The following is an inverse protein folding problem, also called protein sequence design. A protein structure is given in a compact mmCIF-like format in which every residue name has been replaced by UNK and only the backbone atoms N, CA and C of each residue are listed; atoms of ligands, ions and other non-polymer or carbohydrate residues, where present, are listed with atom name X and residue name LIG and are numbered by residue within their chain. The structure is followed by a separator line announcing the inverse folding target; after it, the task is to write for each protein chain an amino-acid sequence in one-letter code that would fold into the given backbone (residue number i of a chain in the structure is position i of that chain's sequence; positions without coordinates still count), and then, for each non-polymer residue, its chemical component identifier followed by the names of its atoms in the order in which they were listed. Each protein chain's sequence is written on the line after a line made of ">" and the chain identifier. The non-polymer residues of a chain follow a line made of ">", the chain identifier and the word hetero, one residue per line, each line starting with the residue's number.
data_IF_182649192164
#
_entry.id   IF_182649192164
#
_cell.length_a   1.000
_cell.length_b   1.000
_cell.length_c   1.000
_cell.angle_alpha   90.00
_cell.angle_beta   90.00
_cell.angle_gamma   90.00
#
_symmetry.space_group_name_H-M   'P 1'
#
loop_
_entity.id
_entity.type
_entity.pdbx_description
1 polymer ?
2 polymer ?
3 polymer ?
4 polymer ?
5 non-polymer ?
6 non-polymer ?
7 non-polymer ?
8 water ?
#
loop_
_entity_poly.entity_id
_entity_poly.type
_entity_poly.pdbx_seq_one_letter_code
_entity_poly.pdbx_strand_id
3 'polydeoxyribonucleotide' '(DT)(DC)(DA)(DG)(DA)(DC)(DT)(DT)(DC)(DT)(DC)(DC)(DA)(DC)(DA)(DG)(DG)(DA)(DG)(DT)(DC)(DA)(DG)(DA)' ?
4 'polydeoxyribonucleotide' '(DT)(DC)(DT)(DG)(DA)(DC)(DT)(DC)(DC)(DT)(DG)(DT)(DG)(DG)(DA)(DG)(DA)(DA)(DG)(DT)(DC)(DT)(DG)(DA)' ?
#
# COMPACT_ATOMS: atom_id res chain seq x y z
N UNK A 1 -17.30 -14.56 15.64
CA UNK A 1 -16.65 -15.34 14.59
C UNK A 1 -17.35 -15.22 13.24
N UNK A 2 -17.23 -14.04 12.62
CA UNK A 2 -17.81 -13.80 11.31
C UNK A 2 -16.86 -14.26 10.21
N UNK A 3 -17.41 -14.75 9.10
CA UNK A 3 -16.56 -15.19 7.99
C UNK A 3 -16.57 -14.21 6.80
N UNK A 4 -15.40 -13.69 6.48
CA UNK A 4 -15.26 -12.65 5.46
C UNK A 4 -15.21 -13.20 4.03
N UNK A 5 -15.80 -12.45 3.10
CA UNK A 5 -15.79 -12.82 1.70
C UNK A 5 -14.35 -12.85 1.16
N UNK A 6 -14.03 -13.88 0.40
CA UNK A 6 -12.67 -14.16 -0.04
C UNK A 6 -12.12 -13.07 -0.97
N UNK A 7 -12.98 -12.46 -1.76
CA UNK A 7 -12.51 -11.39 -2.63
C UNK A 7 -12.17 -10.14 -1.81
N UNK A 8 -12.94 -9.91 -0.74
CA UNK A 8 -12.66 -8.80 0.17
C UNK A 8 -11.28 -9.02 0.81
N UNK A 9 -10.99 -10.25 1.21
CA UNK A 9 -9.74 -10.59 1.89
C UNK A 9 -8.50 -10.46 1.01
N UNK A 10 -8.62 -10.83 -0.27
CA UNK A 10 -7.50 -10.71 -1.21
C UNK A 10 -7.15 -9.25 -1.46
N UNK A 11 -8.14 -8.42 -1.79
CA UNK A 11 -7.89 -6.99 -1.93
C UNK A 11 -7.31 -6.37 -0.64
N UNK A 12 -7.90 -6.72 0.50
CA UNK A 12 -7.50 -6.14 1.80
C UNK A 12 -6.07 -6.56 2.16
N UNK A 13 -5.70 -7.79 1.85
CA UNK A 13 -4.35 -8.24 2.09
C UNK A 13 -3.35 -7.41 1.29
N UNK A 14 -3.69 -7.10 0.04
CA UNK A 14 -2.80 -6.29 -0.76
C UNK A 14 -2.65 -4.89 -0.15
N UNK A 15 -3.75 -4.37 0.36
CA UNK A 15 -3.75 -3.00 0.89
C UNK A 15 -3.00 -2.96 2.23
N UNK A 16 -3.12 -4.02 3.00
CA UNK A 16 -2.42 -4.15 4.28
C UNK A 16 -0.91 -4.34 4.08
N UNK A 17 -0.53 -5.24 3.17
CA UNK A 17 0.87 -5.39 2.81
C UNK A 17 1.48 -4.05 2.43
N UNK A 18 0.67 -3.16 1.87
CA UNK A 18 1.19 -1.87 1.45
C UNK A 18 1.10 -0.75 2.53
N UNK A 19 -0.11 -0.35 2.90
CA UNK A 19 -0.32 0.79 3.82
C UNK A 19 -0.62 0.37 5.29
N UNK A 20 -0.54 -0.92 5.58
CA UNK A 20 -0.91 -1.42 6.89
C UNK A 20 0.28 -1.82 7.74
N UNK A 21 -0.01 -2.31 8.94
CA UNK A 21 1.04 -2.63 9.89
C UNK A 21 0.50 -3.65 10.87
N UNK A 22 1.32 -4.64 11.17
CA UNK A 22 0.98 -5.64 12.17
C UNK A 22 2.02 -5.49 13.27
N UNK A 23 1.54 -5.10 14.45
CA UNK A 23 2.44 -4.58 15.48
C UNK A 23 2.32 -5.39 16.76
N UNK A 24 3.46 -5.75 17.34
CA UNK A 24 3.48 -6.35 18.66
C UNK A 24 4.31 -5.48 19.59
N UNK A 25 3.83 -5.26 20.82
CA UNK A 25 4.50 -4.36 21.75
C UNK A 25 4.59 -4.94 23.16
N UNK A 26 5.70 -4.65 23.83
CA UNK A 26 5.84 -4.94 25.25
C UNK A 26 5.73 -3.59 25.94
N UNK A 27 4.72 -3.44 26.81
CA UNK A 27 4.48 -2.17 27.47
C UNK A 27 4.71 -2.29 28.98
N UNK A 28 5.49 -1.35 29.54
CA UNK A 28 5.74 -1.33 30.99
C UNK A 28 4.44 -1.25 31.77
N UNK A 29 4.36 -1.99 32.88
CA UNK A 29 3.15 -2.02 33.71
C UNK A 29 3.43 -2.49 35.14
N UNK A 30 3.36 -1.56 36.09
CA UNK A 30 3.69 -1.84 37.49
C UNK A 30 2.77 -2.85 38.16
N UNK A 31 1.49 -2.79 37.84
CA UNK A 31 0.48 -3.58 38.56
C UNK A 31 0.39 -5.04 38.12
N UNK A 32 1.15 -5.40 37.09
CA UNK A 32 1.12 -6.78 36.58
C UNK A 32 2.28 -7.60 37.13
N UNK A 33 2.09 -8.91 37.17
CA UNK A 33 3.07 -9.83 37.75
C UNK A 33 4.50 -9.58 37.27
N UNK A 34 4.69 -9.57 35.95
CA UNK A 34 6.03 -9.42 35.39
C UNK A 34 6.39 -7.98 34.99
N UNK A 35 5.60 -7.02 35.46
CA UNK A 35 5.90 -5.59 35.25
C UNK A 35 5.81 -5.15 33.78
N UNK A 36 5.30 -6.05 32.94
CA UNK A 36 5.11 -5.73 31.52
C UNK A 36 3.89 -6.49 30.96
N UNK A 37 3.17 -5.84 30.07
CA UNK A 37 2.04 -6.46 29.40
C UNK A 37 2.28 -6.39 27.90
N UNK A 38 1.66 -7.30 27.15
CA UNK A 38 1.77 -7.29 25.70
C UNK A 38 0.54 -6.62 25.05
N UNK A 39 0.76 -5.99 23.91
CA UNK A 39 -0.32 -5.39 23.14
C UNK A 39 -0.08 -5.63 21.65
N UNK A 40 -1.08 -6.22 21.00
CA UNK A 40 -1.01 -6.55 19.59
C UNK A 40 -1.99 -5.64 18.85
N UNK A 41 -1.58 -5.17 17.67
CA UNK A 41 -2.40 -4.25 16.91
C UNK A 41 -2.35 -4.48 15.41
N UNK A 42 -3.54 -4.52 14.81
CA UNK A 42 -3.66 -4.45 13.37
C UNK A 42 -4.03 -3.02 13.01
N UNK A 43 -3.33 -2.48 12.02
CA UNK A 43 -3.32 -1.05 11.75
C UNK A 43 -3.34 -0.81 10.25
N UNK A 44 -4.20 0.10 9.80
CA UNK A 44 -4.14 0.62 8.44
C UNK A 44 -4.15 2.15 8.52
N UNK A 45 -3.16 2.76 7.88
CA UNK A 45 -3.02 4.22 7.90
C UNK A 45 -3.38 4.86 6.57
N UNK A 46 -3.83 6.11 6.60
CA UNK A 46 -4.19 6.82 5.40
C UNK A 46 -4.44 8.30 5.71
N UNK A 47 -4.01 9.17 4.78
CA UNK A 47 -4.27 10.61 4.85
C UNK A 47 -5.74 10.85 5.20
N UNK A 48 -6.02 11.92 5.93
CA UNK A 48 -7.33 12.08 6.53
C UNK A 48 -8.40 12.46 5.51
N UNK A 49 -7.98 13.04 4.40
CA UNK A 49 -8.94 13.29 3.33
C UNK A 49 -9.51 11.98 2.78
N UNK A 50 -8.88 10.85 3.09
CA UNK A 50 -9.41 9.55 2.66
C UNK A 50 -9.96 8.70 3.80
N UNK A 51 -10.31 9.39 4.88
CA UNK A 51 -10.79 8.74 6.09
C UNK A 51 -11.98 7.85 5.80
N UNK A 52 -12.83 8.27 4.86
CA UNK A 52 -13.99 7.48 4.46
C UNK A 52 -13.66 6.02 4.17
N UNK A 53 -12.53 5.81 3.49
CA UNK A 53 -12.06 4.47 3.17
C UNK A 53 -11.84 3.64 4.45
N UNK A 54 -11.27 4.27 5.47
CA UNK A 54 -11.08 3.64 6.76
C UNK A 54 -12.40 3.45 7.52
N UNK A 55 -13.33 4.39 7.32
CA UNK A 55 -14.69 4.26 7.87
C UNK A 55 -15.35 3.00 7.31
N UNK A 56 -15.34 2.86 5.99
CA UNK A 56 -15.91 1.68 5.34
C UNK A 56 -15.27 0.41 5.90
N UNK A 57 -13.99 0.48 6.22
CA UNK A 57 -13.27 -0.70 6.72
C UNK A 57 -13.78 -1.15 8.08
N UNK A 58 -14.19 -0.19 8.92
CA UNK A 58 -14.74 -0.52 10.23
C UNK A 58 -16.02 -1.31 10.04
N UNK A 59 -16.86 -0.83 9.13
CA UNK A 59 -18.14 -1.44 8.83
C UNK A 59 -17.93 -2.86 8.26
N UNK A 60 -16.94 -3.00 7.39
CA UNK A 60 -16.70 -4.29 6.71
C UNK A 60 -16.09 -5.35 7.64
N UNK A 61 -15.12 -4.95 8.46
CA UNK A 61 -14.52 -5.88 9.39
C UNK A 61 -15.51 -6.11 10.56
N UNK A 62 -16.30 -5.08 10.87
CA UNK A 62 -17.37 -5.18 11.84
C UNK A 62 -16.92 -4.90 13.27
N UNK A 63 -15.67 -4.48 13.40
CA UNK A 63 -15.10 -4.17 14.69
C UNK A 63 -13.91 -3.23 14.47
N UNK A 64 -13.39 -2.65 15.53
CA UNK A 64 -12.28 -1.71 15.41
C UNK A 64 -12.75 -0.26 15.40
N UNK A 65 -11.81 0.66 15.20
CA UNK A 65 -12.12 2.10 15.29
C UNK A 65 -11.14 2.91 14.43
N UNK A 66 -11.59 4.07 13.98
CA UNK A 66 -10.73 5.03 13.31
C UNK A 66 -10.42 6.20 14.23
N UNK A 67 -9.16 6.63 14.24
CA UNK A 67 -8.73 7.82 14.99
C UNK A 67 -7.93 8.74 14.08
N UNK A 68 -7.93 10.03 14.40
CA UNK A 68 -7.21 11.03 13.61
C UNK A 68 -6.03 11.60 14.40
N UNK A 69 -4.94 11.90 13.71
CA UNK A 69 -3.76 12.49 14.35
C UNK A 69 -2.96 13.32 13.35
N UNK A 70 -3.17 14.63 13.36
CA UNK A 70 -2.58 15.48 12.35
C UNK A 70 -3.32 15.32 11.04
N UNK A 71 -2.59 15.29 9.94
CA UNK A 71 -3.20 15.19 8.61
C UNK A 71 -3.46 13.74 8.21
N UNK A 72 -3.41 12.83 9.18
CA UNK A 72 -3.51 11.41 8.89
C UNK A 72 -4.43 10.70 9.88
N UNK A 73 -5.03 9.59 9.43
CA UNK A 73 -5.98 8.78 10.20
C UNK A 73 -5.57 7.31 10.17
N UNK A 74 -6.08 6.53 11.11
CA UNK A 74 -5.72 5.13 11.19
C UNK A 74 -6.93 4.28 11.58
N UNK A 75 -7.10 3.15 10.89
CA UNK A 75 -7.99 2.13 11.39
C UNK A 75 -7.17 1.27 12.34
N UNK A 76 -7.74 0.97 13.51
CA UNK A 76 -7.06 0.12 14.47
C UNK A 76 -7.93 -1.00 15.03
N UNK A 77 -7.31 -2.13 15.31
CA UNK A 77 -7.97 -3.25 15.97
C UNK A 77 -6.94 -3.94 16.86
N UNK A 78 -7.19 -3.92 18.17
CA UNK A 78 -6.29 -4.53 19.15
C UNK A 78 -7.01 -5.58 20.00
N UNK A 79 -8.33 -5.49 20.04
CA UNK A 79 -9.13 -6.43 20.79
C UNK A 79 -8.74 -7.87 20.40
N UNK A 80 -8.33 -8.66 21.38
CA UNK A 80 -7.69 -9.95 21.13
C UNK A 80 -8.51 -10.96 20.33
N UNK A 81 -9.74 -11.22 20.76
CA UNK A 81 -10.53 -12.27 20.13
C UNK A 81 -10.92 -11.97 18.68
N UNK A 82 -11.49 -10.79 18.42
CA UNK A 82 -11.79 -10.43 17.03
C UNK A 82 -10.51 -10.37 16.18
N UNK A 83 -9.42 -9.88 16.77
CA UNK A 83 -8.15 -9.79 16.06
C UNK A 83 -7.66 -11.19 15.66
N UNK A 84 -7.72 -12.13 16.58
CA UNK A 84 -7.31 -13.49 16.28
C UNK A 84 -8.15 -14.07 15.13
N UNK A 85 -9.45 -13.84 15.18
CA UNK A 85 -10.34 -14.30 14.12
C UNK A 85 -10.04 -13.65 12.76
N UNK A 86 -9.80 -12.35 12.76
CA UNK A 86 -9.60 -11.59 11.53
C UNK A 86 -8.29 -11.98 10.86
N UNK A 87 -7.20 -11.92 11.61
CA UNK A 87 -5.89 -12.28 11.08
C UNK A 87 -5.84 -13.71 10.59
N UNK A 88 -6.56 -14.61 11.26
CA UNK A 88 -6.58 -16.01 10.86
C UNK A 88 -7.12 -16.12 9.44
N UNK A 89 -8.07 -15.25 9.10
CA UNK A 89 -8.69 -15.28 7.79
C UNK A 89 -7.86 -14.53 6.75
N UNK A 90 -7.17 -13.47 7.18
CA UNK A 90 -6.37 -12.67 6.27
C UNK A 90 -5.03 -13.34 5.95
N UNK A 91 -4.49 -14.04 6.93
CA UNK A 91 -3.13 -14.58 6.90
C UNK A 91 -2.72 -15.28 5.58
N UNK A 92 -3.60 -16.11 5.01
CA UNK A 92 -3.18 -16.91 3.84
C UNK A 92 -2.97 -16.05 2.62
N UNK A 93 -3.52 -14.85 2.62
CA UNK A 93 -3.45 -13.97 1.45
C UNK A 93 -2.32 -12.93 1.54
N UNK A 94 -1.75 -12.77 2.73
CA UNK A 94 -0.69 -11.79 2.96
C UNK A 94 0.60 -12.28 2.33
N UNK A 95 1.38 -11.36 1.78
CA UNK A 95 2.67 -11.69 1.19
C UNK A 95 3.86 -11.07 1.95
N UNK A 96 3.78 -9.78 2.26
CA UNK A 96 4.88 -9.11 2.95
C UNK A 96 4.79 -9.27 4.47
N UNK A 97 3.58 -9.46 4.97
CA UNK A 97 3.36 -9.44 6.41
C UNK A 97 2.75 -10.75 6.91
N UNK A 98 2.93 -11.82 6.14
CA UNK A 98 2.37 -13.11 6.53
C UNK A 98 3.00 -13.61 7.83
N UNK A 99 4.31 -13.44 7.96
CA UNK A 99 5.02 -13.89 9.15
C UNK A 99 4.61 -13.12 10.42
N UNK A 100 4.57 -11.79 10.31
CA UNK A 100 4.10 -10.96 11.42
C UNK A 100 2.75 -11.47 11.92
N UNK A 101 1.82 -11.65 10.98
CA UNK A 101 0.48 -12.16 11.30
C UNK A 101 0.54 -13.50 12.04
N UNK A 102 1.40 -14.39 11.56
CA UNK A 102 1.49 -15.72 12.14
C UNK A 102 2.08 -15.64 13.54
N UNK A 103 3.08 -14.78 13.69
CA UNK A 103 3.67 -14.59 15.01
C UNK A 103 2.64 -14.01 15.99
N UNK A 104 1.84 -13.06 15.53
CA UNK A 104 0.80 -12.46 16.38
C UNK A 104 -0.21 -13.53 16.81
N UNK A 105 -0.64 -14.36 15.86
CA UNK A 105 -1.56 -15.47 16.15
C UNK A 105 -0.96 -16.44 17.16
N UNK A 106 0.33 -16.74 17.01
CA UNK A 106 1.03 -17.61 17.95
C UNK A 106 1.07 -16.97 19.34
N UNK A 107 1.43 -15.69 19.39
CA UNK A 107 1.50 -14.97 20.65
C UNK A 107 0.16 -15.00 21.39
N UNK A 108 -0.93 -14.74 20.68
CA UNK A 108 -2.26 -14.69 21.27
C UNK A 108 -2.65 -16.03 21.88
N UNK A 109 -2.34 -17.11 21.18
CA UNK A 109 -2.65 -18.44 21.65
C UNK A 109 -1.83 -18.82 22.88
N UNK A 110 -0.67 -18.19 23.04
CA UNK A 110 0.20 -18.50 24.17
C UNK A 110 -0.01 -17.52 25.33
N UNK A 111 -0.81 -16.50 25.08
CA UNK A 111 -1.11 -15.47 26.08
C UNK A 111 -1.46 -16.05 27.46
N UNK A 112 -2.34 -17.07 27.49
CA UNK A 112 -2.75 -17.71 28.75
C UNK A 112 -1.58 -18.32 29.53
N UNK A 113 -0.76 -19.13 28.87
CA UNK A 113 0.35 -19.81 29.53
C UNK A 113 1.57 -18.92 29.72
N UNK A 114 1.49 -17.68 29.26
CA UNK A 114 2.62 -16.76 29.34
C UNK A 114 2.60 -15.99 30.66
N UNK A 115 1.44 -15.99 31.31
CA UNK A 115 1.26 -15.23 32.56
C UNK A 115 1.49 -16.13 33.76
N UNK A 116 2.40 -17.07 33.65
CA UNK A 116 2.61 -18.04 34.73
C UNK A 116 4.08 -18.22 35.06
N UNK A 117 4.86 -18.65 34.08
CA UNK A 117 6.29 -18.79 34.26
C UNK A 117 7.03 -17.61 33.64
N UNK A 118 7.82 -16.90 34.45
CA UNK A 118 8.66 -15.80 33.98
C UNK A 118 9.46 -16.21 32.74
N UNK A 119 9.87 -17.47 32.68
CA UNK A 119 10.62 -17.99 31.54
C UNK A 119 9.75 -18.07 30.28
N UNK A 120 8.50 -18.50 30.45
CA UNK A 120 7.59 -18.59 29.31
C UNK A 120 7.22 -17.20 28.81
N UNK A 121 7.11 -16.25 29.73
CA UNK A 121 6.82 -14.87 29.37
C UNK A 121 7.91 -14.32 28.46
N UNK A 122 9.16 -14.41 28.91
CA UNK A 122 10.30 -14.00 28.09
C UNK A 122 10.29 -14.64 26.70
N UNK A 123 9.97 -15.92 26.63
CA UNK A 123 9.89 -16.59 25.34
C UNK A 123 8.94 -15.86 24.39
N UNK A 124 7.74 -15.56 24.89
CA UNK A 124 6.75 -14.85 24.10
C UNK A 124 7.24 -13.46 23.73
N UNK A 125 7.98 -12.82 24.65
CA UNK A 125 8.57 -11.52 24.35
C UNK A 125 9.56 -11.61 23.18
N UNK A 126 10.17 -12.77 23.02
CA UNK A 126 11.09 -13.01 21.91
C UNK A 126 10.36 -13.10 20.57
N UNK A 127 9.13 -13.61 20.61
CA UNK A 127 8.30 -13.61 19.43
C UNK A 127 8.00 -12.16 19.04
N UNK A 128 7.84 -11.30 20.05
CA UNK A 128 7.62 -9.87 19.82
C UNK A 128 8.83 -9.22 19.13
N UNK A 129 10.03 -9.52 19.61
CA UNK A 129 11.25 -9.01 18.97
C UNK A 129 11.23 -9.41 17.48
N UNK A 130 10.79 -10.64 17.21
CA UNK A 130 10.83 -11.16 15.85
C UNK A 130 9.89 -10.38 14.92
N UNK A 131 8.70 -10.02 15.42
CA UNK A 131 7.79 -9.18 14.65
C UNK A 131 8.41 -7.83 14.36
N UNK A 132 9.02 -7.22 15.38
CA UNK A 132 9.69 -5.94 15.18
C UNK A 132 10.86 -6.06 14.20
N UNK A 133 11.60 -7.17 14.29
CA UNK A 133 12.69 -7.43 13.34
C UNK A 133 12.16 -7.47 11.90
N UNK A 134 11.02 -8.13 11.70
CA UNK A 134 10.38 -8.19 10.39
C UNK A 134 9.85 -6.84 9.90
N UNK A 135 9.34 -6.02 10.82
CA UNK A 135 8.83 -4.72 10.41
C UNK A 135 9.98 -3.78 10.05
N UNK A 136 9.66 -2.61 9.51
CA UNK A 136 10.69 -1.58 9.36
C UNK A 136 10.83 -0.77 10.67
N UNK A 137 11.18 -1.44 11.77
CA UNK A 137 11.19 -0.80 13.10
C UNK A 137 12.28 0.26 13.26
N UNK A 138 11.90 1.42 13.81
CA UNK A 138 12.85 2.54 13.92
C UNK A 138 12.78 3.34 15.22
N UNK A 139 11.67 3.24 15.95
CA UNK A 139 11.53 3.99 17.21
C UNK A 139 11.22 3.08 18.41
N UNK A 140 11.67 1.83 18.34
CA UNK A 140 11.37 0.83 19.35
C UNK A 140 12.26 1.01 20.59
N UNK A 141 11.68 0.83 21.78
CA UNK A 141 12.40 0.98 23.05
C UNK A 141 12.39 -0.28 23.92
N UNK A 142 11.21 -0.76 24.27
CA UNK A 142 11.09 -1.91 25.17
C UNK A 142 11.12 -3.26 24.44
N UNK A 143 12.12 -4.07 24.75
CA UNK A 143 12.31 -5.36 24.10
C UNK A 143 12.34 -6.48 25.13
N UNK A 144 12.49 -7.73 24.68
CA UNK A 144 12.58 -8.84 25.61
C UNK A 144 13.74 -8.66 26.59
N UNK A 145 14.84 -8.09 26.12
CA UNK A 145 15.98 -7.80 27.00
C UNK A 145 15.61 -6.84 28.14
N UNK A 146 14.81 -5.83 27.81
CA UNK A 146 14.32 -4.89 28.82
C UNK A 146 13.61 -5.68 29.92
N UNK A 147 12.76 -6.60 29.50
CA UNK A 147 12.04 -7.45 30.44
C UNK A 147 13.00 -8.27 31.31
N UNK A 148 14.02 -8.86 30.67
CA UNK A 148 15.00 -9.63 31.41
C UNK A 148 15.59 -8.80 32.53
N UNK A 149 16.29 -7.73 32.16
CA UNK A 149 16.88 -6.83 33.14
C UNK A 149 15.96 -6.61 34.33
N UNK A 150 14.66 -6.45 34.04
CA UNK A 150 13.68 -6.20 35.09
C UNK A 150 13.32 -7.46 35.89
N UNK A 151 13.21 -8.60 35.22
CA UNK A 151 12.94 -9.85 35.92
C UNK A 151 14.07 -10.21 36.89
N UNK A 152 15.31 -9.94 36.45
CA UNK A 152 16.45 -10.11 37.34
C UNK A 152 16.34 -9.12 38.49
N UNK A 153 15.67 -9.55 39.55
CA UNK A 153 15.34 -8.68 40.67
C UNK A 153 14.51 -9.42 41.71
N UNK B 1 -1.94 -10.09 -26.26
CA UNK B 1 -2.58 -9.60 -25.04
C UNK B 1 -2.63 -10.64 -23.93
N UNK B 2 -1.87 -10.39 -22.86
CA UNK B 2 -1.85 -11.30 -21.72
C UNK B 2 -3.10 -11.15 -20.86
N UNK B 3 -3.71 -12.28 -20.52
CA UNK B 3 -4.79 -12.32 -19.54
C UNK B 3 -4.21 -12.64 -18.14
N UNK B 4 -4.65 -11.90 -17.12
CA UNK B 4 -4.15 -12.11 -15.76
C UNK B 4 -5.20 -12.80 -14.88
N UNK B 5 -4.74 -13.69 -13.99
CA UNK B 5 -5.64 -14.34 -13.04
C UNK B 5 -6.37 -13.35 -12.12
N UNK B 6 -7.61 -13.66 -11.78
CA UNK B 6 -8.43 -12.74 -10.99
C UNK B 6 -7.91 -12.55 -9.56
N UNK B 7 -7.48 -13.62 -8.92
CA UNK B 7 -7.04 -13.50 -7.55
C UNK B 7 -5.79 -12.66 -7.49
N UNK B 8 -4.99 -12.74 -8.55
CA UNK B 8 -3.80 -11.92 -8.72
C UNK B 8 -4.17 -10.43 -8.85
N UNK B 9 -5.09 -10.11 -9.76
CA UNK B 9 -5.57 -8.72 -9.93
C UNK B 9 -6.18 -8.11 -8.65
N UNK B 10 -6.89 -8.92 -7.88
CA UNK B 10 -7.53 -8.48 -6.63
C UNK B 10 -6.51 -8.07 -5.58
N UNK B 11 -5.49 -8.90 -5.37
CA UNK B 11 -4.46 -8.58 -4.41
C UNK B 11 -3.65 -7.39 -4.90
N UNK B 12 -3.30 -7.39 -6.20
CA UNK B 12 -2.43 -6.34 -6.74
C UNK B 12 -3.12 -4.97 -6.66
N UNK B 13 -4.41 -4.93 -7.00
CA UNK B 13 -5.20 -3.72 -6.88
C UNK B 13 -5.10 -3.14 -5.45
N UNK B 14 -5.29 -3.97 -4.43
CA UNK B 14 -5.09 -3.53 -3.07
C UNK B 14 -3.69 -2.97 -2.83
N UNK B 15 -2.68 -3.67 -3.32
CA UNK B 15 -1.31 -3.23 -3.12
C UNK B 15 -1.01 -1.94 -3.90
N UNK B 16 -1.63 -1.79 -5.06
CA UNK B 16 -1.42 -0.59 -5.86
C UNK B 16 -2.14 0.63 -5.24
N UNK B 17 -3.38 0.43 -4.81
CA UNK B 17 -4.08 1.48 -4.07
C UNK B 17 -3.26 1.92 -2.85
N UNK B 18 -2.47 1.00 -2.32
CA UNK B 18 -1.62 1.30 -1.18
C UNK B 18 -0.27 1.90 -1.54
N UNK B 19 0.61 1.13 -2.18
CA UNK B 19 1.98 1.55 -2.41
C UNK B 19 2.23 2.02 -3.86
N UNK B 20 1.17 2.06 -4.66
CA UNK B 20 1.30 2.24 -6.11
C UNK B 20 1.03 3.67 -6.56
N UNK B 21 1.30 3.96 -7.82
CA UNK B 21 1.00 5.27 -8.39
C UNK B 21 0.59 5.18 -9.85
N UNK B 22 -0.49 5.85 -10.21
CA UNK B 22 -0.88 5.94 -11.61
C UNK B 22 -0.76 7.39 -12.01
N UNK B 23 0.16 7.64 -12.95
CA UNK B 23 0.72 8.95 -13.21
C UNK B 23 0.56 9.39 -14.67
N UNK B 24 0.08 10.61 -14.90
CA UNK B 24 0.04 11.17 -16.26
C UNK B 24 0.90 12.43 -16.29
N UNK B 25 1.77 12.54 -17.30
CA UNK B 25 2.65 13.71 -17.37
C UNK B 25 2.66 14.35 -18.74
N UNK B 26 2.88 15.66 -18.77
CA UNK B 26 3.19 16.39 -20.00
C UNK B 26 4.65 16.75 -19.88
N UNK B 27 5.48 16.27 -20.80
CA UNK B 27 6.91 16.53 -20.69
C UNK B 27 7.38 17.43 -21.82
N UNK B 28 8.35 18.32 -21.52
CA UNK B 28 8.92 19.15 -22.58
C UNK B 28 9.43 18.26 -23.70
N UNK B 29 9.84 18.85 -24.82
CA UNK B 29 10.38 18.04 -25.92
C UNK B 29 10.62 18.87 -27.17
N UNK B 30 11.79 19.48 -27.24
CA UNK B 30 12.15 20.33 -28.38
C UNK B 30 11.95 19.60 -29.71
N UNK B 31 12.58 18.43 -29.84
CA UNK B 31 12.42 17.62 -31.05
C UNK B 31 11.05 16.95 -31.08
N UNK B 32 10.00 17.75 -31.18
CA UNK B 32 8.64 17.23 -31.17
C UNK B 32 7.65 18.20 -31.76
N UNK B 33 6.47 17.68 -32.12
CA UNK B 33 5.45 18.46 -32.80
C UNK B 33 5.04 19.73 -32.03
N UNK B 34 4.49 19.56 -30.84
CA UNK B 34 4.05 20.71 -30.03
C UNK B 34 4.99 20.99 -28.86
N UNK B 35 6.22 20.48 -28.94
CA UNK B 35 7.24 20.74 -27.92
C UNK B 35 6.87 20.13 -26.57
N UNK B 36 5.88 19.23 -26.56
CA UNK B 36 5.53 18.49 -25.36
C UNK B 36 5.21 17.03 -25.71
N UNK B 37 5.88 16.11 -25.02
CA UNK B 37 5.70 14.67 -25.21
C UNK B 37 4.91 14.07 -24.06
N UNK B 38 3.79 13.41 -24.38
CA UNK B 38 2.96 12.79 -23.33
C UNK B 38 3.55 11.48 -22.80
N UNK B 39 3.37 11.25 -21.49
CA UNK B 39 3.96 10.08 -20.85
C UNK B 39 3.06 9.52 -19.75
N UNK B 40 2.73 8.24 -19.83
CA UNK B 40 1.91 7.58 -18.81
C UNK B 40 2.73 6.53 -18.09
N UNK B 41 2.52 6.40 -16.78
CA UNK B 41 3.25 5.40 -16.02
C UNK B 41 2.41 4.74 -14.93
N UNK B 42 2.45 3.42 -14.90
CA UNK B 42 2.02 2.64 -13.76
C UNK B 42 3.26 2.31 -12.94
N UNK B 43 3.19 2.48 -11.62
CA UNK B 43 4.37 2.22 -10.83
C UNK B 43 4.07 1.69 -9.44
N UNK B 44 4.99 0.87 -8.94
CA UNK B 44 4.92 0.40 -7.58
C UNK B 44 6.28 0.62 -6.91
N UNK B 45 6.25 1.30 -5.75
CA UNK B 45 7.46 1.67 -5.02
C UNK B 45 7.66 0.76 -3.82
N UNK B 46 8.91 0.40 -3.54
CA UNK B 46 9.19 -0.36 -2.32
C UNK B 46 10.66 -0.30 -1.92
N UNK B 47 10.90 -0.30 -0.61
CA UNK B 47 12.26 -0.28 -0.05
C UNK B 47 13.07 -1.34 -0.77
N UNK B 48 14.32 -1.04 -1.06
CA UNK B 48 15.12 -1.90 -1.92
C UNK B 48 15.37 -3.27 -1.30
N UNK B 49 15.32 -3.33 0.02
CA UNK B 49 15.37 -4.57 0.77
C UNK B 49 14.33 -5.58 0.26
N UNK B 50 13.21 -5.07 -0.25
CA UNK B 50 12.13 -5.89 -0.76
C UNK B 50 12.02 -5.79 -2.28
N UNK B 51 13.14 -5.50 -2.94
CA UNK B 51 13.18 -5.43 -4.40
C UNK B 51 12.68 -6.70 -5.10
N UNK B 52 12.87 -7.85 -4.46
CA UNK B 52 12.45 -9.13 -5.04
C UNK B 52 10.96 -9.11 -5.36
N UNK B 53 10.21 -8.49 -4.46
CA UNK B 53 8.77 -8.36 -4.64
C UNK B 53 8.44 -7.62 -5.93
N UNK B 54 9.20 -6.59 -6.24
CA UNK B 54 9.02 -5.86 -7.49
C UNK B 54 9.54 -6.65 -8.70
N UNK B 55 10.68 -7.33 -8.52
CA UNK B 55 11.24 -8.15 -9.57
C UNK B 55 10.18 -9.14 -10.04
N UNK B 56 9.50 -9.80 -9.10
CA UNK B 56 8.43 -10.75 -9.42
C UNK B 56 7.33 -10.16 -10.31
N UNK B 57 6.94 -8.92 -10.01
CA UNK B 57 5.94 -8.22 -10.80
C UNK B 57 6.31 -8.16 -12.28
N UNK B 58 7.59 -7.96 -12.56
CA UNK B 58 8.05 -7.94 -13.96
C UNK B 58 7.65 -9.27 -14.59
N UNK B 59 7.83 -10.34 -13.84
CA UNK B 59 7.56 -11.67 -14.38
C UNK B 59 6.07 -11.94 -14.46
N UNK B 60 5.32 -11.50 -13.46
CA UNK B 60 3.89 -11.79 -13.41
C UNK B 60 3.10 -10.93 -14.40
N UNK B 61 3.49 -9.67 -14.54
CA UNK B 61 2.85 -8.79 -15.50
C UNK B 61 3.39 -9.07 -16.89
N UNK B 62 4.66 -9.46 -16.97
CA UNK B 62 5.23 -9.92 -18.23
C UNK B 62 5.95 -8.82 -18.98
N UNK B 63 5.92 -7.61 -18.45
CA UNK B 63 6.63 -6.47 -19.04
C UNK B 63 6.99 -5.48 -17.91
N UNK B 64 7.71 -4.42 -18.25
CA UNK B 64 8.07 -3.40 -17.27
C UNK B 64 9.49 -3.59 -16.76
N UNK B 65 9.92 -2.73 -15.84
CA UNK B 65 11.29 -2.82 -15.32
C UNK B 65 11.37 -2.28 -13.91
N UNK B 66 12.39 -2.74 -13.19
CA UNK B 66 12.66 -2.29 -11.83
C UNK B 66 13.93 -1.46 -11.80
N UNK B 67 13.90 -0.31 -11.14
CA UNK B 67 15.09 0.51 -10.97
C UNK B 67 15.22 0.97 -9.52
N UNK B 68 16.44 1.40 -9.15
CA UNK B 68 16.76 1.78 -7.78
C UNK B 68 16.99 3.28 -7.70
N UNK B 69 16.66 3.85 -6.54
CA UNK B 69 16.81 5.27 -6.27
C UNK B 69 16.97 5.45 -4.77
N UNK B 70 18.21 5.60 -4.32
CA UNK B 70 18.48 5.77 -2.91
C UNK B 70 18.24 4.49 -2.12
N UNK B 71 17.29 4.55 -1.20
CA UNK B 71 16.99 3.39 -0.34
C UNK B 71 15.78 2.60 -0.88
N UNK B 72 15.34 2.99 -2.07
CA UNK B 72 14.03 2.62 -2.57
C UNK B 72 14.10 2.10 -4.02
N UNK B 73 13.26 1.15 -4.34
CA UNK B 73 13.16 0.63 -5.70
C UNK B 73 11.77 0.89 -6.27
N UNK B 74 11.66 0.87 -7.58
CA UNK B 74 10.36 1.03 -8.23
C UNK B 74 10.18 0.05 -9.37
N UNK B 75 9.02 -0.58 -9.41
CA UNK B 75 8.56 -1.19 -10.65
C UNK B 75 7.89 -0.13 -11.49
N UNK B 76 8.23 -0.10 -12.78
CA UNK B 76 7.59 0.84 -13.72
C UNK B 76 7.04 0.12 -14.94
N UNK B 77 5.89 0.57 -15.43
CA UNK B 77 5.43 0.17 -16.75
C UNK B 77 4.92 1.41 -17.51
N UNK B 78 5.64 1.79 -18.55
CA UNK B 78 5.26 2.96 -19.35
C UNK B 78 4.85 2.60 -20.79
N UNK B 79 5.28 1.43 -21.26
CA UNK B 79 5.00 1.01 -22.64
C UNK B 79 3.48 0.96 -22.89
N UNK B 80 3.02 1.76 -23.85
CA UNK B 80 1.58 2.06 -23.99
C UNK B 80 0.62 0.88 -24.24
N UNK B 81 0.93 -0.02 -25.15
CA UNK B 81 0.00 -1.11 -25.44
C UNK B 81 -0.22 -2.04 -24.25
N UNK B 82 0.88 -2.56 -23.67
CA UNK B 82 0.76 -3.40 -22.47
C UNK B 82 0.19 -2.63 -21.27
N UNK B 83 0.53 -1.35 -21.12
CA UNK B 83 -0.03 -0.55 -20.02
C UNK B 83 -1.55 -0.54 -20.18
N UNK B 84 -2.01 -0.27 -21.39
CA UNK B 84 -3.44 -0.28 -21.66
C UNK B 84 -4.05 -1.63 -21.29
N UNK B 85 -3.40 -2.71 -21.73
CA UNK B 85 -3.89 -4.05 -21.45
C UNK B 85 -3.97 -4.34 -19.96
N UNK B 86 -2.90 -4.05 -19.24
CA UNK B 86 -2.85 -4.29 -17.80
C UNK B 86 -3.90 -3.46 -17.02
N UNK B 87 -3.93 -2.14 -17.25
CA UNK B 87 -4.86 -1.29 -16.51
C UNK B 87 -6.32 -1.64 -16.79
N UNK B 88 -6.63 -2.02 -18.03
CA UNK B 88 -8.00 -2.43 -18.39
C UNK B 88 -8.48 -3.56 -17.48
N UNK B 89 -7.57 -4.47 -17.16
CA UNK B 89 -7.92 -5.62 -16.34
C UNK B 89 -7.85 -5.36 -14.84
N UNK B 90 -7.03 -4.39 -14.44
CA UNK B 90 -6.86 -4.03 -13.02
C UNK B 90 -7.98 -3.11 -12.56
N UNK B 91 -8.37 -2.22 -13.46
CA UNK B 91 -9.28 -1.12 -13.18
C UNK B 91 -10.51 -1.53 -12.37
N UNK B 92 -11.12 -2.66 -12.74
CA UNK B 92 -12.35 -3.11 -12.07
C UNK B 92 -12.18 -3.29 -10.56
N UNK B 93 -10.96 -3.55 -10.12
CA UNK B 93 -10.72 -3.90 -8.72
C UNK B 93 -10.12 -2.75 -7.90
N UNK B 94 -9.74 -1.68 -8.57
CA UNK B 94 -9.17 -0.53 -7.89
C UNK B 94 -10.24 0.18 -7.06
N UNK B 95 -9.84 0.74 -5.92
CA UNK B 95 -10.77 1.49 -5.09
C UNK B 95 -10.36 2.96 -4.95
N UNK B 96 -9.08 3.21 -4.68
CA UNK B 96 -8.62 4.60 -4.50
C UNK B 96 -8.15 5.22 -5.80
N UNK B 97 -7.72 4.39 -6.75
CA UNK B 97 -7.07 4.91 -7.97
C UNK B 97 -7.82 4.52 -9.23
N UNK B 98 -9.08 4.12 -9.07
CA UNK B 98 -9.90 3.73 -10.20
C UNK B 98 -10.11 4.86 -11.24
N UNK B 99 -10.28 6.08 -10.78
CA UNK B 99 -10.51 7.20 -11.69
C UNK B 99 -9.23 7.57 -12.46
N UNK B 100 -8.11 7.63 -11.76
CA UNK B 100 -6.82 7.83 -12.42
C UNK B 100 -6.61 6.77 -13.53
N UNK B 101 -6.88 5.51 -13.21
CA UNK B 101 -6.72 4.43 -14.17
C UNK B 101 -7.59 4.63 -15.42
N UNK B 102 -8.86 4.95 -15.20
CA UNK B 102 -9.77 5.20 -16.32
C UNK B 102 -9.37 6.38 -17.18
N UNK B 103 -8.88 7.44 -16.55
CA UNK B 103 -8.36 8.60 -17.28
C UNK B 103 -7.14 8.22 -18.12
N UNK B 104 -6.25 7.38 -17.56
CA UNK B 104 -5.07 6.95 -18.30
C UNK B 104 -5.47 6.14 -19.52
N UNK B 105 -6.40 5.22 -19.32
CA UNK B 105 -6.94 4.42 -20.42
C UNK B 105 -7.60 5.31 -21.46
N UNK B 106 -8.27 6.37 -21.00
CA UNK B 106 -8.96 7.28 -21.89
C UNK B 106 -7.96 8.10 -22.69
N UNK B 107 -6.89 8.52 -22.03
CA UNK B 107 -5.83 9.27 -22.71
C UNK B 107 -5.12 8.40 -23.74
N UNK B 108 -4.76 7.18 -23.34
CA UNK B 108 -4.06 6.26 -24.22
C UNK B 108 -4.83 6.05 -25.51
N UNK B 109 -6.15 5.91 -25.38
CA UNK B 109 -7.02 5.69 -26.52
C UNK B 109 -7.14 6.92 -27.41
N UNK B 110 -7.35 8.08 -26.81
CA UNK B 110 -7.51 9.30 -27.59
C UNK B 110 -6.15 9.90 -27.95
N UNK B 111 -5.14 9.05 -28.04
CA UNK B 111 -3.76 9.51 -28.25
C UNK B 111 -3.46 9.87 -29.71
N UNK B 112 -3.57 8.89 -30.62
CA UNK B 112 -3.28 9.15 -32.04
C UNK B 112 -3.99 10.40 -32.56
N UNK B 113 -5.22 10.62 -32.15
CA UNK B 113 -5.98 11.78 -32.59
C UNK B 113 -5.45 13.06 -31.93
N UNK B 114 -5.07 12.97 -30.67
CA UNK B 114 -4.61 14.14 -29.94
C UNK B 114 -3.39 14.77 -30.59
N UNK B 115 -2.87 14.13 -31.63
CA UNK B 115 -1.70 14.65 -32.33
C UNK B 115 -2.07 15.19 -33.69
N UNK B 116 -3.27 15.78 -33.77
CA UNK B 116 -3.75 16.38 -35.00
C UNK B 116 -3.90 17.88 -34.85
N UNK B 117 -4.93 18.30 -34.13
CA UNK B 117 -5.12 19.71 -33.83
C UNK B 117 -4.49 20.09 -32.49
N UNK B 118 -3.99 21.33 -32.39
CA UNK B 118 -3.47 21.83 -31.11
C UNK B 118 -4.56 21.84 -30.04
N UNK B 119 -5.80 21.72 -30.48
CA UNK B 119 -6.94 21.74 -29.57
C UNK B 119 -7.21 20.36 -28.99
N UNK B 120 -7.26 19.35 -29.85
CA UNK B 120 -7.45 17.98 -29.40
C UNK B 120 -6.33 17.61 -28.41
N UNK B 121 -5.10 17.96 -28.78
CA UNK B 121 -3.97 17.72 -27.92
C UNK B 121 -4.17 18.40 -26.57
N UNK B 122 -4.50 19.68 -26.62
CA UNK B 122 -4.64 20.46 -25.41
C UNK B 122 -5.78 19.94 -24.54
N UNK B 123 -6.83 19.42 -25.17
CA UNK B 123 -7.96 18.87 -24.41
C UNK B 123 -7.54 17.61 -23.66
N UNK B 124 -6.60 16.86 -24.22
CA UNK B 124 -6.13 15.66 -23.56
C UNK B 124 -5.20 16.02 -22.42
N UNK B 125 -4.50 17.14 -22.56
CA UNK B 125 -3.65 17.65 -21.50
C UNK B 125 -4.47 17.94 -20.23
N UNK B 126 -5.72 18.34 -20.42
CA UNK B 126 -6.60 18.61 -19.29
C UNK B 126 -7.01 17.31 -18.62
N UNK B 127 -6.94 16.21 -19.37
CA UNK B 127 -7.15 14.90 -18.77
C UNK B 127 -5.97 14.58 -17.86
N UNK B 128 -4.78 14.99 -18.29
CA UNK B 128 -3.61 14.84 -17.44
C UNK B 128 -3.78 15.62 -16.13
N UNK B 129 -4.20 16.88 -16.23
CA UNK B 129 -4.45 17.72 -15.04
C UNK B 129 -5.32 16.99 -14.02
N UNK B 130 -6.37 16.32 -14.50
CA UNK B 130 -7.32 15.64 -13.61
C UNK B 130 -6.63 14.50 -12.85
N UNK B 131 -5.77 13.77 -13.54
CA UNK B 131 -5.05 12.67 -12.90
C UNK B 131 -4.22 13.24 -11.74
N UNK B 132 -3.40 14.24 -12.05
CA UNK B 132 -2.58 14.87 -11.02
C UNK B 132 -3.45 15.36 -9.86
N UNK B 133 -4.60 15.94 -10.19
CA UNK B 133 -5.49 16.48 -9.17
C UNK B 133 -6.00 15.39 -8.24
N UNK B 134 -6.40 14.26 -8.83
CA UNK B 134 -6.79 13.08 -8.06
C UNK B 134 -5.65 12.45 -7.25
N UNK B 135 -4.42 12.60 -7.71
CA UNK B 135 -3.25 12.16 -6.95
C UNK B 135 -2.92 13.14 -5.82
N UNK B 136 -2.03 12.75 -4.91
CA UNK B 136 -1.52 13.71 -3.92
C UNK B 136 -0.37 14.48 -4.56
N UNK B 137 -0.69 15.32 -5.54
CA UNK B 137 0.35 15.99 -6.32
C UNK B 137 1.07 17.08 -5.56
N UNK B 138 2.40 17.07 -5.58
CA UNK B 138 3.18 18.02 -4.80
C UNK B 138 4.34 18.73 -5.54
N UNK B 139 4.89 18.09 -6.58
CA UNK B 139 6.05 18.67 -7.25
C UNK B 139 5.85 18.79 -8.76
N UNK B 140 4.60 19.05 -9.15
CA UNK B 140 4.24 19.18 -10.56
C UNK B 140 4.67 20.55 -11.10
N UNK B 141 5.11 20.57 -12.36
CA UNK B 141 5.59 21.80 -13.01
C UNK B 141 4.88 22.11 -14.33
N UNK B 142 4.76 21.11 -15.20
CA UNK B 142 4.19 21.30 -16.52
C UNK B 142 2.74 20.84 -16.57
N UNK B 143 1.82 21.76 -16.85
CA UNK B 143 0.40 21.48 -16.88
C UNK B 143 -0.16 21.85 -18.24
N UNK B 144 -1.48 21.74 -18.38
CA UNK B 144 -2.14 22.11 -19.65
C UNK B 144 -1.95 23.60 -19.93
N UNK B 145 -1.91 24.40 -18.87
CA UNK B 145 -1.69 25.82 -19.00
C UNK B 145 -0.25 26.12 -19.41
N UNK B 146 0.65 25.19 -19.12
CA UNK B 146 2.02 25.32 -19.59
C UNK B 146 2.05 25.06 -21.08
N UNK B 147 1.13 24.21 -21.53
CA UNK B 147 1.01 23.88 -22.93
C UNK B 147 0.36 25.01 -23.72
N UNK B 148 -0.76 25.51 -23.19
CA UNK B 148 -1.46 26.62 -23.83
C UNK B 148 -0.56 27.84 -23.98
N UNK B 149 0.42 27.95 -23.07
CA UNK B 149 1.37 29.05 -23.11
C UNK B 149 2.32 28.96 -24.29
N UNK B 150 2.76 27.74 -24.59
CA UNK B 150 3.69 27.52 -25.68
C UNK B 150 2.98 27.47 -27.04
N UNK B 151 1.66 27.31 -27.00
CA UNK B 151 0.87 27.22 -28.23
C UNK B 151 0.28 28.57 -28.62
N UNK B 152 -0.32 29.26 -27.66
CA UNK B 152 -0.89 30.59 -27.90
C UNK B 152 0.20 31.60 -28.23
N UNK B 153 1.46 31.17 -28.12
CA UNK B 153 2.58 32.04 -28.45
C UNK B 153 3.02 31.90 -29.90
N UNK B 154 3.40 30.68 -30.28
CA UNK B 154 3.90 30.41 -31.62
C UNK B 154 2.94 30.93 -32.70
X LIG E 1 -0.58 4.87 0.34
X LIG F 1 13.41 -4.83 9.80
X LIG G 1 -12.53 -1.00 1.73
X LIG G 1 -11.59 -1.82 1.86
X LIG G 1 -12.45 0.07 2.40
X LIG G 1 -13.69 -1.27 0.83
X LIG G 1 -13.56 -2.24 0.35
X LIG G 1 -13.74 -0.49 0.06
X LIG G 1 -14.61 -1.27 1.41
X LIG H 1 15.00 -3.55 16.33
X LIG H 1 14.52 -4.31 17.51
X LIG H 1 15.56 -4.25 18.59
X LIG H 1 14.10 -3.72 15.29
X LIG H 1 14.29 -5.62 17.16
X LIG H 1 15.07 -2.50 16.58
X LIG H 1 15.96 -3.92 16.03
X LIG H 1 13.60 -3.87 17.89
X LIG H 1 15.19 -4.74 19.47
X LIG H 1 15.79 -3.22 18.82
X LIG H 1 16.45 -4.75 18.25
X LIG H 1 14.39 -3.08 14.46
X LIG H 1 13.34 -5.94 17.57
X LIG I 1 6.33 -4.14 4.85
X LIG I 1 7.26 -4.61 5.91
X LIG I 1 7.44 -6.08 5.81
X LIG I 1 6.00 -2.84 5.14
X LIG I 1 6.71 -4.27 7.13
X LIG I 1 6.82 -4.19 3.88
X LIG I 1 5.44 -4.75 4.84
X LIG I 1 8.21 -4.11 5.80
X LIG I 1 6.51 -6.58 5.98
X LIG I 1 7.80 -6.34 4.82
X LIG I 1 8.17 -6.41 6.54
X LIG I 1 5.41 -2.42 4.33
X LIG I 1 7.48 -3.83 7.76
X LIG J 1 4.28 0.19 2.28
X LIG K 1 -5.05 15.87 -4.98
X LIG L 1 -3.69 7.93 -3.73
X LIG L 1 -3.43 8.62 -4.74
X LIG L 1 -4.90 7.70 -3.51
X LIG L 1 -2.61 7.38 -2.85
X LIG L 1 -3.06 6.79 -2.04
X LIG L 1 -2.04 8.19 -2.42
X LIG L 1 -1.95 6.73 -3.43
X LIG M 1 3.31 -10.00 -6.33
X LIG M 1 4.49 -9.55 -6.32
X LIG M 1 3.16 -11.24 -6.26
X LIG M 1 2.12 -9.08 -6.43
X LIG M 1 1.21 -9.66 -6.43
X LIG M 1 2.18 -8.51 -7.36
X LIG M 1 2.12 -8.39 -5.59
X LIG N 1 -5.04 0.28 -27.14
X LIG N 1 -3.80 0.45 -27.11
X LIG N 1 -5.74 1.29 -27.33
X LIG N 1 -5.65 -1.09 -26.96
X LIG N 1 -6.74 -1.01 -27.03
X LIG N 1 -5.37 -1.49 -25.99
X LIG N 1 -5.28 -1.75 -27.74
X LIG O 1 -0.83 -14.14 -13.14
X LIG O 1 -0.80 -14.80 -12.08
X LIG O 1 -1.89 -14.14 -13.80
X LIG O 1 0.40 -13.37 -13.59
X LIG O 1 0.17 -12.86 -14.53
X LIG O 1 1.22 -14.06 -13.74
X LIG O 1 0.66 -12.63 -12.83
#
# INVERSE_FOLDING_TARGET
>A
NTKYNKEFLLYLAGFVDSDGSIIAQIKPNQSVKFKHRLQLTFDVTQKTQRRWFLDKLVDEIGVGYVADSGSVSKYRLSEIKPLHNFLTQLQPFLKLKQKQANLVLKIIEQLPSAKESPDKFLEVCTWVDQIAALNDSKTRKTTSETVRAVLDS
>B
NTKYNKEFLLYLAGFVDGDGSIIAQIKPNQSGKFKHKLSLTFKVTQKTQRRWFLDKLVDEIGVGYVYDSGSVSNYYLSEIKPLHNFLTQLQPFLKLKQKQANLVLKIIEQLPSAKESPDKFLEVCTWVDQVAALNDSKTRKTTSETVRAVLDSL
>E hetero
1 CA CA
>F hetero
1 CA CA
>G hetero
1 ACT C O OXT CH3 H1 H2 H3
>H hetero
1 PGO C1 C2 C3 O1 O2 H11 H12 H2 H31 H32 H33 HO1 HO2
>I hetero
1 PGO C1 C2 C3 O1 O2 H11 H12 H2 H31 H32 H33 HO1 HO2
>J hetero
1 CA CA
>K hetero
1 CA CA
>L hetero
1 ACT C O OXT CH3 H1 H2 H3
>M hetero
1 ACT C O OXT CH3 H1 H2 H3
>N hetero
1 ACT C O OXT CH3 H1 H2 H3
>O hetero
1 ACT C O OXT CH3 H1 H2 H3
#
